data_IF_698396976173
#
_entry.id   IF_698396976173
#
_cell.length_a   1.000
_cell.length_b   1.000
_cell.length_c   1.000
_cell.angle_alpha   90.00
_cell.angle_beta   90.00
_cell.angle_gamma   90.00
#
_symmetry.space_group_name_H-M   'P 1'
#
loop_
_entity.id
_entity.type
_entity.pdbx_description
1 polymer ?
#
# COMPACT_ATOMS: atom_id res chain seq x y z
N UNK A 1 4.78 12.27 -20.29
CA UNK A 1 3.52 12.15 -19.46
C UNK A 1 4.75 12.27 -17.83
N UNK A 2 3.19 13.13 -16.66
CA UNK A 2 3.90 13.46 -15.34
C UNK A 2 3.66 12.21 -14.33
N UNK A 3 4.25 11.28 -13.95
CA UNK A 3 4.35 10.70 -12.83
C UNK A 3 3.69 11.09 -11.71
N UNK A 4 2.69 10.72 -11.34
CA UNK A 4 2.15 11.40 -9.71
C UNK A 4 2.25 10.51 -8.77
N UNK A 5 3.99 10.73 -8.22
CA UNK A 5 4.37 10.19 -6.90
C UNK A 5 3.69 9.73 -6.11
N UNK A 6 2.63 11.01 -5.68
CA UNK A 6 1.51 10.76 -4.57
C UNK A 6 0.87 9.21 -4.14
N UNK A 7 0.38 8.72 -5.57
CA UNK A 7 0.11 7.09 -5.80
C UNK A 7 0.67 6.44 -5.08
N UNK A 8 1.93 6.63 -4.62
CA UNK A 8 2.84 5.59 -4.08
C UNK A 8 3.56 6.41 -2.77
N UNK A 9 2.98 6.82 -2.08
CA UNK A 9 2.94 7.49 -1.14
C UNK A 9 1.61 6.66 -0.02
N UNK A 10 2.63 6.73 1.25
CA UNK A 10 1.90 6.33 2.96
C UNK A 10 0.55 7.14 2.67
N UNK A 11 -0.72 6.71 2.84
CA UNK A 11 -1.78 7.35 3.41
C UNK A 11 -1.43 8.68 4.94
N UNK A 12 -2.49 9.28 4.89
CA UNK A 12 -2.54 9.91 6.31
C UNK A 12 -2.55 9.14 7.15
N UNK A 13 -3.44 8.08 7.38
CA UNK A 13 -3.28 7.67 8.37
C UNK A 13 -2.33 6.31 8.99
N UNK A 14 -1.39 6.60 7.91
CA UNK A 14 0.15 5.47 8.18
C UNK A 14 0.77 6.58 9.34
N UNK A 15 1.13 5.89 10.42
CA UNK A 15 1.97 6.46 11.62
C UNK A 15 3.03 7.09 10.91
N UNK A 16 4.15 6.88 9.83
CA UNK A 16 4.86 6.79 9.42
C UNK A 16 5.01 8.09 8.61
N UNK A 17 5.26 9.26 8.90
CA UNK A 17 4.44 10.47 8.71
C UNK A 17 5.65 11.06 7.41
N UNK A 18 6.72 10.44 7.38
CA UNK A 18 7.57 10.50 6.89
C UNK A 18 7.41 9.94 5.29
N UNK A 19 6.45 8.81 4.93
CA UNK A 19 6.11 8.32 4.06
C UNK A 19 4.87 8.82 3.11
N UNK A 20 4.04 10.19 3.59
CA UNK A 20 3.15 10.71 3.41
C UNK A 20 3.40 11.92 2.04
N UNK A 21 4.60 11.95 1.27
CA UNK A 21 4.99 12.63 0.71
C UNK A 21 6.13 12.18 -0.30
N UNK A 22 6.02 12.47 -1.43
CA UNK A 22 8.01 12.10 -2.09
C UNK A 22 9.07 12.85 -1.42
N UNK A 23 10.29 12.36 -1.33
CA UNK A 23 11.43 13.40 -0.97
C UNK A 23 12.97 12.81 -1.73
N UNK A 24 13.58 13.77 -1.85
CA UNK A 24 14.60 14.16 -2.42
C UNK A 24 15.77 13.26 -1.95
N UNK A 25 16.13 12.35 -2.44
CA UNK A 25 17.79 11.60 -1.99
C UNK A 25 18.86 11.88 -3.43
N UNK A 26 19.94 11.90 -2.95
CA UNK A 26 21.15 11.48 -3.98
C UNK A 26 20.78 11.40 -5.52
N UNK A 27 19.42 12.57 -5.81
CA UNK A 27 19.24 12.42 -7.27
C UNK A 27 18.20 11.76 -7.92
N UNK A 28 17.48 11.00 -6.99
CA UNK A 28 15.90 11.01 -7.28
C UNK A 28 15.14 11.65 -6.14
N UNK A 29 13.44 11.53 -6.45
CA UNK A 29 12.53 11.65 -5.90
C UNK A 29 12.15 10.16 -5.80
N UNK A 30 11.93 10.25 -4.80
CA UNK A 30 11.25 9.17 -4.33
C UNK A 30 9.82 8.67 -3.30
N UNK A 31 9.17 7.85 -3.53
CA UNK A 31 7.72 7.77 -2.88
C UNK A 31 7.78 6.20 -2.75
N UNK A 32 7.05 6.18 -1.29
CA UNK A 32 6.88 4.81 -1.07
C UNK A 32 5.85 4.47 -0.26
N UNK A 33 5.03 3.55 -0.15
CA UNK A 33 3.77 3.51 1.04
C UNK A 33 4.23 1.78 2.16
N UNK A 34 5.72 1.74 1.84
CA UNK A 34 6.40 0.45 2.42
C UNK A 34 5.91 -0.97 2.00
N UNK A 35 5.01 -1.27 0.75
CA UNK A 35 4.78 -1.95 0.11
C UNK A 35 5.88 -2.07 -1.41
N UNK A 36 5.50 -1.21 -1.96
CA UNK A 36 6.33 -0.35 -3.22
C UNK A 36 6.75 0.94 -2.84
N UNK A 37 8.13 0.97 -3.78
CA UNK A 37 8.74 1.80 -4.22
C UNK A 37 8.84 2.49 -5.64
N UNK A 38 8.74 4.53 -5.65
CA UNK A 38 8.94 4.56 -7.19
C UNK A 38 10.08 5.35 -6.79
N UNK A 39 11.14 5.76 -7.18
CA UNK A 39 12.14 6.64 -7.56
C UNK A 39 12.25 7.00 -9.21
N UNK A 40 11.91 8.71 -9.44
CA UNK A 40 12.26 9.53 -10.39
C UNK A 40 13.61 10.02 -10.66
N UNK A 41 14.76 9.75 -11.51
CA UNK A 41 16.11 10.73 -11.89
C UNK A 41 15.58 12.10 -11.64
N UNK A 42 16.38 12.92 -10.99
CA UNK A 42 16.05 14.16 -10.36
C UNK A 42 17.16 14.70 -10.44
N UNK A 43 17.83 15.81 -11.51
CA UNK A 43 19.05 16.79 -10.93
C UNK A 43 19.01 17.31 -9.77
N UNK A 44 18.00 18.16 -9.02
CA UNK A 44 17.57 19.23 -7.76
C UNK A 44 16.24 18.22 -7.38
N UNK A 45 16.30 18.95 -6.35
CA UNK A 45 14.90 18.68 -4.99
C UNK A 45 13.86 19.46 -5.74
N UNK A 46 13.97 20.61 -6.28
CA UNK A 46 12.94 21.38 -6.02
C UNK A 46 12.32 22.06 -5.08
N UNK A 47 10.77 21.43 -5.21
CA UNK A 47 10.26 21.96 -3.92
C UNK A 47 10.26 20.33 -2.95
N UNK A 48 10.66 19.34 -3.49
CA UNK A 48 10.55 18.29 -3.13
C UNK A 48 10.94 18.63 -1.36
N UNK A 49 10.70 17.77 -0.14
CA UNK A 49 11.82 17.87 0.96
C UNK A 49 12.85 16.84 0.57
N UNK A 50 14.16 17.25 1.30
CA UNK A 50 15.21 15.98 1.35
C UNK A 50 14.53 14.96 2.30
N UNK A 51 15.57 13.88 1.87
CA UNK A 51 15.31 12.81 3.09
C UNK A 51 15.75 12.74 4.20
N UNK A 52 15.21 12.14 5.45
CA UNK A 52 15.71 12.35 6.48
C UNK A 52 16.73 11.31 6.77
N UNK A 53 17.06 11.12 7.97
CA UNK A 53 17.95 9.98 7.79
C UNK A 53 17.95 9.31 7.82
N UNK A 54 17.00 8.69 8.29
CA UNK A 54 16.14 7.39 7.84
C UNK A 54 15.70 6.68 6.57
N UNK A 55 16.10 7.61 5.87
CA UNK A 55 15.67 7.67 4.31
C UNK A 55 16.95 7.96 3.68
N UNK A 56 18.27 8.16 3.88
CA UNK A 56 19.47 8.55 2.96
C UNK A 56 19.63 7.24 2.51
N UNK A 57 20.09 7.14 1.42
CA UNK A 57 20.94 6.39 0.60
C UNK A 57 19.62 5.04 0.67
N UNK A 58 18.11 5.47 0.60
CA UNK A 58 17.65 3.93 0.69
C UNK A 58 16.82 3.91 -0.80
N UNK A 59 17.51 4.28 -1.54
CA UNK A 59 17.14 4.25 -2.93
C UNK A 59 18.09 3.49 -3.86
N UNK A 60 19.61 3.95 -3.53
CA UNK A 60 20.66 3.12 -3.58
C UNK A 60 20.82 1.92 -3.14
N UNK A 61 20.78 1.49 -2.06
CA UNK A 61 20.49 0.03 -1.24
C UNK A 61 19.85 -0.66 -2.04
N UNK A 62 18.68 -0.51 -2.22
CA UNK A 62 18.07 -1.28 -3.10
C UNK A 62 18.26 -1.55 -4.80
N UNK A 63 18.76 -0.68 -5.10
CA UNK A 63 19.44 -0.83 -6.52
C UNK A 63 20.42 -1.77 -6.88
N UNK A 64 21.08 -1.45 -5.34
CA UNK A 64 22.51 -2.99 -4.98
C UNK A 64 21.86 -4.12 -4.40
N UNK A 65 20.83 -4.12 -3.58
CA UNK A 65 20.32 -5.44 -3.58
C UNK A 65 19.53 -5.95 -4.63
N UNK A 66 19.24 -5.09 -5.99
CA UNK A 66 18.62 -5.87 -7.26
C UNK A 66 19.60 -6.07 -8.50
N UNK A 67 21.12 -5.57 -8.15
CA UNK A 67 21.69 -5.73 -9.30
C UNK A 67 21.86 -6.66 -10.14
N UNK A 68 21.45 -8.18 -9.36
CA UNK A 68 21.71 -9.65 -10.19
C UNK A 68 20.01 -9.85 -10.53
N UNK A 69 19.02 -8.97 -10.47
CA UNK A 69 18.01 -9.31 -10.81
C UNK A 69 17.92 -8.66 -12.74
N UNK A 70 18.52 -9.89 -13.57
CA UNK A 70 18.57 -9.56 -15.40
C UNK A 70 17.54 -9.94 -15.54
N UNK A 71 16.46 -11.12 -15.47
CA UNK A 71 15.14 -11.37 -16.24
C UNK A 71 14.30 -10.66 -16.13
N UNK A 72 13.71 -9.53 -17.28
CA UNK A 72 12.24 -9.47 -17.53
C UNK A 72 11.08 -10.21 -17.88
N UNK A 73 10.10 -10.07 -17.08
CA UNK A 73 9.30 -10.43 -17.00
C UNK A 73 7.88 -10.06 -17.27
N UNK A 74 7.16 -10.23 -18.37
CA UNK A 74 5.90 -9.47 -18.60
C UNK A 74 4.55 -9.70 -17.46
N UNK A 75 4.00 -8.48 -17.41
CA UNK A 75 2.97 -8.56 -16.26
C UNK A 75 1.74 -8.98 -16.76
N UNK A 76 1.53 -10.38 -16.69
CA UNK A 76 0.29 -10.72 -16.44
C UNK A 76 -0.96 -11.08 -15.55
N UNK A 77 -1.99 -10.19 -16.02
CA UNK A 77 -2.94 -10.13 -14.98
C UNK A 77 -4.07 -11.29 -15.05
N UNK A 78 -4.62 -12.03 -14.08
CA UNK A 78 -5.12 -12.95 -13.82
C UNK A 78 -6.70 -12.45 -14.77
N UNK A 79 -7.41 -13.24 -15.72
CA UNK A 79 -8.40 -12.62 -15.58
C UNK A 79 -10.22 -12.78 -15.04
N UNK A 80 -10.77 -12.39 -15.53
CA UNK A 80 -11.53 -11.94 -14.61
C UNK A 80 -12.11 -11.08 -13.50
N UNK A 81 -13.32 -10.27 -13.59
CA UNK A 81 -13.61 -9.25 -12.75
C UNK A 81 -12.62 -9.34 -11.25
N UNK A 82 -12.34 -8.48 -10.64
CA UNK A 82 -12.16 -8.41 -9.09
C UNK A 82 -12.90 -8.81 -8.53
N UNK A 83 -13.27 -8.86 -7.33
CA UNK A 83 -13.95 -9.35 -6.24
C UNK A 83 -13.70 -7.89 -5.52
N UNK A 84 -15.27 -7.47 -5.07
CA UNK A 84 -15.31 -6.02 -4.49
C UNK A 84 -14.74 -6.74 -2.83
N UNK A 85 -14.01 -5.43 -1.66
CA UNK A 85 -13.88 -6.00 -0.71
C UNK A 85 -15.09 -5.96 0.51
N UNK A 86 -15.46 -7.27 0.46
CA UNK A 86 -16.60 -7.62 1.39
C UNK A 86 -16.67 -6.52 2.97
N UNK A 87 -15.54 -5.65 3.49
CA UNK A 87 -15.33 -5.23 4.74
C UNK A 87 -15.80 -3.86 4.05
N UNK A 88 -15.58 -3.06 3.16
CA UNK A 88 -16.16 -2.11 2.48
C UNK A 88 -17.22 -1.95 1.24
N UNK A 89 -17.94 -3.04 1.00
CA UNK A 89 -18.40 -3.44 0.08
C UNK A 89 -18.03 -2.58 -1.45
N UNK A 90 -16.75 -3.00 -1.80
CA UNK A 90 -16.36 -2.04 -2.51
C UNK A 90 -15.70 -0.72 -3.09
N UNK A 91 -16.12 0.18 -1.15
CA UNK A 91 -16.01 1.27 -1.22
C UNK A 91 -14.52 2.18 -1.29
N UNK A 92 -13.25 1.01 -0.84
CA UNK A 92 -12.31 1.73 -0.61
C UNK A 92 -12.44 2.27 1.41
N UNK A 93 -13.71 2.73 1.77
CA UNK A 93 -13.31 3.88 2.86
C UNK A 93 -14.72 3.17 3.81
N UNK A 94 -14.27 3.33 4.93
CA UNK A 94 -15.19 2.93 6.44
C UNK A 94 -14.90 3.75 7.24
N UNK A 95 -16.82 4.16 7.33
CA UNK A 95 -16.92 5.03 8.54
C UNK A 95 -17.52 4.16 10.15
N UNK A 96 -16.59 4.43 11.07
CA UNK A 96 -16.52 4.10 12.78
C UNK A 96 -17.55 4.42 13.14
N UNK A 97 -18.67 4.13 13.78
CA UNK A 97 -20.38 4.88 14.45
C UNK A 97 -19.83 3.73 15.61
N UNK A 98 -19.55 4.96 16.86
CA UNK A 98 -19.88 4.22 18.12
C UNK A 98 -21.04 3.26 18.31
N UNK A 99 -20.97 1.96 19.03
CA UNK A 99 -21.97 1.08 19.56
C UNK A 99 -22.80 1.88 20.68
N UNK A 100 -24.00 2.42 20.36
CA UNK A 100 -24.83 3.28 21.42
C UNK A 100 -25.50 2.10 22.70
N UNK A 101 -25.19 1.40 22.54
CA UNK A 101 -26.22 0.10 23.47
C UNK A 101 -25.00 0.17 24.50
N UNK A 102 -23.37 -0.01 24.24
CA UNK A 102 -22.50 0.01 25.47
C UNK A 102 -21.47 1.14 25.17
N UNK A 103 -21.89 2.29 24.72
CA UNK A 103 -21.57 3.41 24.33
C UNK A 103 -20.08 3.51 23.72
N UNK A 104 -19.67 2.45 23.30
CA UNK A 104 -18.45 2.23 22.26
C UNK A 104 -17.49 1.89 23.46
N UNK A 105 -17.87 0.80 24.59
CA UNK A 105 -16.90 0.09 25.57
C UNK A 105 -17.07 -0.86 25.18
N UNK A 106 -17.67 -1.72 23.97
CA UNK A 106 -17.67 -2.87 23.33
C UNK A 106 -18.14 -4.18 24.38
N UNK A 107 -18.09 -3.58 25.91
CA UNK A 107 -18.53 -4.61 27.01
C UNK A 107 -19.63 -3.61 28.26
N UNK A 108 -20.07 -4.86 28.83
CA UNK A 108 -20.83 -3.97 30.33
C UNK A 108 -20.21 -4.68 31.31
N UNK A 109 -20.22 -4.14 32.40
CA UNK A 109 -20.22 -4.52 33.53
C UNK A 109 -21.23 -5.38 34.64
N UNK A 110 -21.32 -6.10 35.32
CA UNK A 110 -22.46 -6.65 35.81
C UNK A 110 -21.70 -7.50 36.84
N UNK A 111 -21.93 -7.80 38.54
CA UNK A 111 -21.57 -8.08 39.79
C UNK A 111 -19.57 -8.79 39.36
N UNK A 112 -18.92 -7.95 39.09
CA UNK A 112 -17.52 -8.32 38.76
C UNK A 112 -17.46 -9.33 37.74
N UNK A 113 -18.24 -9.59 36.71
CA UNK A 113 -18.17 -10.35 35.18
C UNK A 113 -18.52 -8.88 34.22
N UNK A 114 -17.64 -9.11 33.36
CA UNK A 114 -17.83 -8.35 32.27
C UNK A 114 -17.84 -9.54 30.99
N UNK A 115 -19.34 -8.62 30.11
CA UNK A 115 -19.78 -9.38 28.98
C UNK A 115 -19.62 -8.22 27.67
N UNK A 116 -19.50 -9.02 26.76
CA UNK A 116 -19.54 -8.65 25.51
C UNK A 116 -21.06 -8.02 25.29
N UNK A 117 -20.78 -6.47 24.46
CA UNK A 117 -22.13 -6.36 24.06
C UNK A 117 -22.30 -7.52 22.64
N UNK A 118 -23.51 -7.69 22.81
CA UNK A 118 -24.59 -8.05 21.77
C UNK A 118 -24.71 -7.16 20.88
N UNK A 119 -25.26 -5.96 20.89
CA UNK A 119 -25.01 -5.48 19.32
C UNK A 119 -24.14 -4.79 18.63
N UNK A 120 -22.49 -5.04 18.97
CA UNK A 120 -21.37 -4.45 18.32
C UNK A 120 -20.30 -5.75 18.70
N UNK A 121 -20.74 -7.09 19.18
CA UNK A 121 -20.17 -8.40 19.37
C UNK A 121 -18.64 -8.11 20.10
N UNK A 122 -18.19 -7.33 20.82
CA UNK A 122 -17.51 -6.94 21.55
C UNK A 122 -16.80 -5.31 21.31
N UNK A 123 -16.61 -5.06 19.67
CA UNK A 123 -15.84 -4.27 19.45
C UNK A 123 -16.53 -2.56 19.73
N UNK A 124 -17.12 -2.49 20.41
CA UNK A 124 -17.86 -0.95 20.93
C UNK A 124 -18.22 -0.05 19.41
N UNK A 125 -17.85 -0.82 18.14
CA UNK A 125 -18.03 0.16 17.15
C UNK A 125 -18.57 -0.90 15.72
N UNK A 126 -19.67 0.39 14.80
CA UNK A 126 -20.42 -0.38 13.89
C UNK A 126 -19.64 0.20 12.14
N UNK A 127 -18.83 -0.49 12.04
CA UNK A 127 -17.82 0.09 10.51
C UNK A 127 -19.54 -0.14 9.25
N UNK A 128 -19.21 0.81 8.62
CA UNK A 128 -19.70 1.15 7.26
C UNK A 128 -19.05 1.43 5.98
N UNK A 129 -19.54 1.05 4.90
CA UNK A 129 -18.67 1.73 4.02
C UNK A 129 -18.81 2.49 3.40
N UNK A 130 -18.00 4.14 3.33
CA UNK A 130 -18.20 5.16 3.18
C UNK A 130 -17.13 5.77 1.85
N UNK A 131 -17.78 6.73 1.87
CA UNK A 131 -16.78 7.55 0.48
C UNK A 131 -15.71 8.38 1.05
N UNK A 132 -14.69 8.20 0.57
CA UNK A 132 -12.81 8.91 0.61
C UNK A 132 -13.41 10.21 0.82
N UNK A 133 -14.45 11.28 0.16
CA UNK A 133 -14.72 12.44 0.60
C UNK A 133 -15.86 12.64 1.86
N UNK A 134 -16.15 11.52 2.82
CA UNK A 134 -16.99 11.42 3.45
C UNK A 134 -16.34 12.00 4.65
N UNK A 135 -16.67 13.28 5.62
CA UNK A 135 -16.22 13.35 7.10
C UNK A 135 -15.88 11.88 7.98
N UNK A 136 -14.49 12.11 8.62
CA UNK A 136 -14.90 11.00 9.24
C UNK A 136 -14.74 9.29 8.86
N UNK A 137 -14.47 8.96 7.66
CA UNK A 137 -14.45 8.26 6.91
C UNK A 137 -12.79 7.76 6.76
N UNK A 138 -12.49 6.75 7.59
CA UNK A 138 -11.17 5.82 7.05
C UNK A 138 -10.46 5.07 6.07
N UNK A 139 -9.64 4.74 5.53
CA UNK A 139 -9.46 3.61 4.68
C UNK A 139 -10.05 2.26 5.02
N UNK A 140 -10.22 1.28 4.66
CA UNK A 140 -10.82 0.15 4.56
C UNK A 140 -9.02 -0.52 4.86
N UNK A 141 -9.37 -1.30 6.12
CA UNK A 141 -7.74 -1.81 6.37
C UNK A 141 -7.64 -3.18 5.95
N UNK A 142 -8.79 -3.61 5.26
CA UNK A 142 -8.83 -5.26 4.76
C UNK A 142 -8.19 -4.97 3.05
N UNK A 143 -9.10 -3.78 2.17
CA UNK A 143 -8.39 -3.64 0.94
C UNK A 143 -7.27 -2.61 1.06
N UNK A 144 -6.91 -1.77 1.93
CA UNK A 144 -6.23 -1.11 2.00
C UNK A 144 -6.40 0.41 1.25
N UNK A 145 -7.82 0.46 1.01
CA UNK A 145 -8.21 1.94 0.12
C UNK A 145 -8.77 1.53 -1.43
N UNK A 146 -8.15 0.32 -1.51
CA UNK A 146 -8.79 -0.26 -2.99
C UNK A 146 -9.74 -0.80 -3.49
N UNK A 147 -10.87 -0.88 -2.74
CA UNK A 147 -11.44 -1.57 -2.56
C UNK A 147 -12.38 -2.79 -3.14
N UNK A 148 -11.01 -3.72 -3.40
CA UNK A 148 -10.92 -4.89 -3.69
C UNK A 148 -10.39 -5.82 -3.02
N UNK A 149 -10.79 -7.15 -3.18
CA UNK A 149 -10.37 -8.21 -2.39
C UNK A 149 -8.68 -8.58 -2.80
N UNK A 150 -7.46 -8.62 -2.07
CA UNK A 150 -6.46 -8.92 -2.13
C UNK A 150 -6.65 -10.19 -3.20
N UNK A 151 -5.38 -9.67 -4.31
CA UNK A 151 -5.34 -10.88 -5.41
C UNK A 151 -4.13 -11.49 -5.34
N UNK A 152 -2.81 -12.24 -5.15
CA UNK A 152 -1.79 -12.24 -5.74
C UNK A 152 -2.16 -12.75 -7.13
N UNK A 153 -0.95 -12.41 -7.88
CA UNK A 153 -0.31 -12.62 -8.66
C UNK A 153 1.07 -13.33 -9.00
N UNK A 154 1.51 -14.43 -9.46
CA UNK A 154 2.63 -14.63 -9.79
C UNK A 154 3.72 -14.39 -10.63
N UNK A 155 4.91 -13.94 -10.49
CA UNK A 155 5.57 -13.45 -11.22
C UNK A 155 7.30 -14.06 -11.28
N UNK A 156 7.37 -15.11 -12.24
CA UNK A 156 8.76 -15.60 -12.03
C UNK A 156 8.33 -16.67 -10.68
N UNK A 157 9.26 -16.40 -9.87
CA UNK A 157 9.19 -17.78 -8.47
C UNK A 157 8.28 -16.58 -7.42
N UNK A 158 8.47 -15.44 -7.53
CA UNK A 158 7.48 -14.78 -6.13
C UNK A 158 6.48 -14.74 -6.44
N UNK A 159 5.37 -14.46 -5.53
CA UNK A 159 3.92 -13.72 -5.51
C UNK A 159 4.26 -12.20 -5.58
N UNK A 160 2.81 -11.11 -5.93
CA UNK A 160 2.83 -10.06 -5.72
C UNK A 160 1.41 -9.54 -6.07
N UNK A 161 1.13 -8.30 -4.80
CA UNK A 161 -0.35 -7.98 -4.97
C UNK A 161 -0.86 -7.95 -6.37
N UNK A 162 -1.78 -7.83 -6.79
CA UNK A 162 -2.56 -7.77 -8.08
C UNK A 162 -2.52 -5.50 -7.88
N UNK A 163 -3.27 -5.41 -6.93
CA UNK A 163 -3.41 -3.94 -6.87
C UNK A 163 -2.04 -3.19 -7.00
N UNK A 164 -1.01 -3.69 -6.81
CA UNK A 164 0.30 -2.57 -7.06
C UNK A 164 0.88 -2.59 -8.35
N UNK A 165 1.09 -3.99 -9.01
CA UNK A 165 1.10 -4.71 -10.13
C UNK A 165 0.48 -4.03 -11.66
N UNK A 166 -0.81 -3.38 -11.03
CA UNK A 166 -1.41 -2.76 -12.28
C UNK A 166 -0.58 -1.04 -11.83
N UNK A 167 -0.44 -0.33 -10.76
CA UNK A 167 -0.30 1.06 -10.89
C UNK A 167 0.97 0.89 -11.88
N UNK A 168 1.94 -0.14 -11.33
CA UNK A 168 3.66 -0.52 -12.19
C UNK A 168 3.29 -0.58 -13.29
N UNK A 169 1.94 -1.35 -14.12
CA UNK A 169 1.76 -1.09 -15.27
C UNK A 169 1.11 -0.11 -16.16
N UNK A 170 0.77 0.91 -14.92
CA UNK A 170 0.35 2.26 -15.93
C UNK A 170 1.19 3.21 -16.17
N UNK A 171 2.69 2.38 -15.54
CA UNK A 171 4.19 3.38 -15.71
C UNK A 171 4.57 3.02 -17.67
N UNK A 172 5.34 4.39 -17.77
CA UNK A 172 5.51 4.24 -19.26
C UNK A 172 6.54 3.11 -19.50
N UNK A 173 6.74 2.42 -20.90
CA UNK A 173 7.73 1.42 -20.79
C UNK A 173 8.18 0.38 -19.94
N UNK A 174 7.37 0.02 -18.62
CA UNK A 174 7.61 -0.74 -17.55
C UNK A 174 8.47 -1.65 -18.35
N UNK A 175 9.28 -2.43 -17.43
CA UNK A 175 10.00 -3.74 -17.37
C UNK A 175 10.23 -4.59 -16.06
N UNK A 176 9.71 -5.49 -15.86
CA UNK A 176 9.22 -6.02 -14.15
C UNK A 176 10.73 -7.12 -13.92
N UNK A 177 11.70 -7.23 -13.53
CA UNK A 177 12.81 -8.17 -12.96
C UNK A 177 12.02 -8.88 -11.29
N UNK A 178 11.55 -10.44 -11.02
CA UNK A 178 11.84 -10.48 -10.06
C UNK A 178 12.51 -11.33 -9.77
N UNK A 179 12.96 -11.33 -8.15
CA UNK A 179 14.13 -12.05 -8.22
C UNK A 179 13.94 -13.47 -8.22
N UNK A 180 14.74 -14.20 -8.42
CA UNK A 180 15.04 -15.58 -7.84
C UNK A 180 14.88 -16.35 -6.46
N UNK A 181 15.15 -15.41 -5.53
CA UNK A 181 14.33 -15.48 -4.05
C UNK A 181 13.37 -15.17 -4.36
N UNK A 182 11.68 -15.53 -4.05
CA UNK A 182 10.37 -15.36 -3.91
C UNK A 182 10.29 -14.45 -2.46
N UNK A 183 10.93 -14.34 -1.73
CA UNK A 183 11.03 -13.45 -0.74
C UNK A 183 11.74 -12.08 -0.47
N UNK A 184 12.69 -11.71 -1.87
CA UNK A 184 13.23 -10.60 -2.17
C UNK A 184 12.65 -9.86 -2.61
N UNK A 185 12.41 -8.44 -2.51
CA UNK A 185 11.80 -7.61 -3.45
C UNK A 185 11.77 -7.82 -4.75
N UNK A 186 11.11 -7.31 -6.07
CA UNK A 186 11.20 -7.60 -7.16
C UNK A 186 11.46 -5.76 -7.69
N UNK A 187 12.73 -5.52 -8.70
CA UNK A 187 12.97 -4.35 -9.18
C UNK A 187 11.67 -4.22 -10.61
N UNK A 188 11.53 -3.12 -10.65
CA UNK A 188 11.11 -2.76 -12.42
C UNK A 188 11.53 -1.26 -12.64
N UNK A 189 12.03 -1.04 -14.20
CA UNK A 189 12.57 0.08 -14.40
C UNK A 189 11.18 0.66 -15.78
N UNK A 190 11.13 2.25 -15.85
CA UNK A 190 10.44 2.25 -16.71
C UNK A 190 10.94 3.17 -16.97
N UNK A 191 10.42 4.49 -18.13
CA UNK A 191 10.85 5.80 -18.69
C UNK A 191 10.93 6.37 -17.63
N UNK A 192 12.05 7.22 -17.12
CA UNK A 192 12.02 8.62 -15.91
C UNK A 192 12.55 7.51 -14.75
N UNK A 193 12.87 6.27 -14.52
CA UNK A 193 13.10 5.91 -13.33
C UNK A 193 13.04 4.77 -12.82
N UNK A 194 13.15 4.11 -11.73
CA UNK A 194 13.27 2.49 -11.34
C UNK A 194 12.10 2.39 -10.06
N UNK A 195 11.85 1.28 -9.77
CA UNK A 195 11.36 0.83 -8.74
C UNK A 195 11.23 -0.40 -7.61
N UNK A 196 10.95 -0.68 -6.85
CA UNK A 196 10.95 -1.57 -6.21
C UNK A 196 9.58 -2.24 -5.48
N UNK A 197 9.07 -3.60 -5.41
CA UNK A 197 8.24 -4.01 -5.13
C UNK A 197 8.31 -5.48 -4.36
N UNK A 198 7.53 -5.32 -2.70
CA UNK A 198 8.09 -6.45 -1.76
C UNK A 198 7.04 -7.60 -2.01
N UNK A 199 7.66 -8.65 -2.32
CA UNK A 199 6.73 -9.87 -2.74
C UNK A 199 5.56 -10.17 -1.51
N UNK A 200 4.53 -10.59 -1.93
CA UNK A 200 3.49 -11.05 -1.20
C UNK A 200 3.78 -12.52 -0.46
N UNK A 201 3.54 -12.22 1.36
CA UNK A 201 3.65 -13.61 1.80
C UNK A 201 2.42 -13.76 2.30
N UNK A 202 2.31 -14.93 1.87
CA UNK A 202 1.23 -15.87 2.36
C UNK A 202 1.35 -16.47 3.88
N UNK A 203 0.95 -15.45 4.96
CA UNK A 203 1.40 -15.75 6.36
C UNK A 203 0.94 -17.51 6.43
#
# INVERSE_FOLDING_TARGET
>A
MSIDLALFCAHSDDPRTDLHKPWFDAGWIAATDGAVMVALNAVEAGETPRAIEKRLGSVARFIEATAEQLDAHEIHFPGGPRNKCEACNGAGYELSIKCKACDGEGEFSHCNHTYACKSCDGEGFHFFAASATQAGAVRCQECNGFGEESRPVQIGAGWFQEKYLRRIADLPDVQFFPSVDPTQMAKFVFDGGIGFLMPYRHA
#
